data_IF_406829978962
#
_entry.id   IF_406829978962
#
_cell.length_a   1.000
_cell.length_b   1.000
_cell.length_c   1.000
_cell.angle_alpha   90.00
_cell.angle_beta   90.00
_cell.angle_gamma   90.00
#
_symmetry.space_group_name_H-M   'P 1'
#
loop_
_entity.id
_entity.type
_entity.pdbx_description
1 polymer ?
#
# COMPACT_ATOMS: atom_id res chain seq x y z
N UNK A 1 -14.38 34.62 47.67
CA UNK A 1 -15.24 33.99 46.44
C UNK A 1 -14.47 32.74 45.22
N UNK A 2 -13.85 31.82 46.11
CA UNK A 2 -12.55 30.84 45.37
C UNK A 2 -13.02 29.33 45.91
N UNK A 3 -14.66 29.15 46.58
CA UNK A 3 -14.83 28.13 46.16
C UNK A 3 -16.20 27.56 45.87
N UNK A 4 -16.42 27.32 44.71
CA UNK A 4 -17.48 26.70 44.00
C UNK A 4 -16.95 26.85 42.74
N UNK A 5 -16.51 26.02 42.47
CA UNK A 5 -16.63 25.12 40.23
C UNK A 5 -15.76 23.75 40.57
N UNK A 6 -15.99 23.00 41.45
CA UNK A 6 -15.83 21.50 41.31
C UNK A 6 -16.91 20.80 41.16
N UNK A 7 -17.87 20.77 40.29
CA UNK A 7 -18.94 19.56 39.98
C UNK A 7 -19.27 19.70 38.72
N UNK A 8 -18.91 19.41 37.86
CA UNK A 8 -19.55 19.03 36.86
C UNK A 8 -18.53 17.82 35.05
N UNK A 9 -17.64 16.84 36.18
CA UNK A 9 -17.94 15.80 34.96
C UNK A 9 -18.71 14.65 34.88
N UNK A 10 -19.11 14.14 33.58
CA UNK A 10 -20.35 13.29 33.16
C UNK A 10 -19.64 11.90 33.59
N UNK A 11 -20.57 11.09 34.23
CA UNK A 11 -20.41 10.10 34.26
C UNK A 11 -19.50 9.24 33.74
N UNK A 12 -19.30 9.10 32.38
CA UNK A 12 -18.86 8.37 31.54
C UNK A 12 -17.17 8.84 31.28
N UNK A 13 -16.72 9.78 31.91
CA UNK A 13 -15.43 10.70 31.84
C UNK A 13 -15.15 10.50 33.27
N UNK A 14 -15.26 9.82 34.41
CA UNK A 14 -14.01 9.66 35.12
C UNK A 14 -13.21 8.04 35.45
N UNK A 15 -12.08 8.21 35.50
CA UNK A 15 -11.15 7.40 35.16
C UNK A 15 -11.35 5.84 36.33
N UNK A 16 -11.58 4.83 35.89
CA UNK A 16 -11.13 4.14 37.14
C UNK A 16 -10.30 3.91 38.18
N UNK A 17 -10.33 3.65 39.47
CA UNK A 17 -9.69 3.59 41.10
C UNK A 17 -8.47 2.63 40.27
N UNK A 18 -7.39 3.30 40.22
CA UNK A 18 -6.61 2.23 40.74
C UNK A 18 -5.58 2.31 42.27
N UNK A 19 -5.02 1.54 42.68
CA UNK A 19 -5.14 1.25 43.91
C UNK A 19 -3.57 1.92 44.10
N UNK A 20 -3.23 2.53 45.41
CA UNK A 20 -1.81 3.58 45.94
C UNK A 20 -0.44 3.19 45.75
N UNK A 21 -0.39 2.39 45.20
CA UNK A 21 1.74 1.28 45.36
C UNK A 21 1.72 1.12 43.65
N UNK A 22 1.72 1.41 42.96
CA UNK A 22 2.32 1.68 41.73
C UNK A 22 3.16 2.87 41.21
N UNK A 23 4.28 1.92 40.97
CA UNK A 23 5.55 2.81 40.35
C UNK A 23 5.65 3.44 39.31
N UNK A 24 5.74 4.78 39.11
CA UNK A 24 5.43 5.88 37.77
C UNK A 24 6.41 5.04 36.86
N UNK A 25 7.77 4.65 36.97
CA UNK A 25 8.66 3.75 35.79
C UNK A 25 7.77 2.85 35.45
N UNK A 26 6.81 2.12 35.74
CA UNK A 26 6.03 0.87 34.91
C UNK A 26 5.54 1.30 34.01
N UNK A 27 4.29 2.40 33.96
CA UNK A 27 3.63 2.74 32.71
C UNK A 27 4.88 3.30 31.62
N UNK A 28 5.58 3.66 31.68
CA UNK A 28 6.04 4.14 30.45
C UNK A 28 6.61 3.05 30.41
N UNK A 29 7.37 1.46 30.47
CA UNK A 29 7.87 0.56 29.44
C UNK A 29 7.18 -0.46 28.92
N UNK A 30 5.60 0.16 28.87
CA UNK A 30 4.78 -1.09 28.09
C UNK A 30 4.39 -0.56 26.74
N UNK A 31 4.48 0.70 26.11
CA UNK A 31 3.49 1.72 24.97
C UNK A 31 4.78 2.44 24.48
N UNK A 32 5.85 1.87 23.95
CA UNK A 32 6.88 2.19 22.85
C UNK A 32 7.50 1.55 21.88
N UNK A 33 6.59 1.76 20.78
CA UNK A 33 7.20 1.05 19.46
C UNK A 33 6.81 1.61 18.09
N UNK A 34 7.81 3.06 18.86
CA UNK A 34 8.14 4.31 17.36
C UNK A 34 9.69 4.31 17.97
N UNK A 35 10.46 3.99 16.89
CA UNK A 35 12.13 4.60 16.38
C UNK A 35 11.94 5.66 17.39
N UNK A 36 12.57 6.12 18.04
CA UNK A 36 13.16 7.29 18.48
C UNK A 36 15.06 6.82 17.61
N UNK A 37 14.78 7.95 16.61
CA UNK A 37 16.38 8.27 15.84
C UNK A 37 16.88 9.11 16.64
N UNK A 38 17.78 8.22 16.91
CA UNK A 38 19.13 9.00 17.95
C UNK A 38 20.01 9.25 16.93
N UNK A 39 19.79 10.88 16.85
CA UNK A 39 21.08 11.36 16.01
C UNK A 39 22.16 11.49 17.06
N UNK A 40 23.63 10.77 16.98
CA UNK A 40 24.22 11.17 17.87
C UNK A 40 25.68 11.71 16.92
N UNK A 41 25.72 12.78 17.48
CA UNK A 41 26.84 13.59 16.61
C UNK A 41 28.24 13.64 16.82
N UNK A 42 29.34 12.76 15.90
CA UNK A 42 30.34 12.30 16.29
C UNK A 42 31.10 13.53 15.82
N UNK A 43 31.62 14.01 17.24
CA UNK A 43 33.24 15.59 17.75
C UNK A 43 33.99 14.40 17.02
N UNK A 44 34.96 15.02 16.32
CA UNK A 44 36.25 14.41 15.51
C UNK A 44 36.81 15.54 16.47
N UNK A 45 37.43 14.50 17.60
CA UNK A 45 38.51 15.24 18.26
C UNK A 45 40.21 14.69 17.88
N UNK A 46 41.13 15.22 17.36
CA UNK A 46 42.57 14.82 17.06
C UNK A 46 43.19 14.29 18.81
N UNK A 47 43.55 13.34 19.00
CA UNK A 47 44.52 13.26 19.96
C UNK A 47 45.69 12.17 20.18
N UNK A 48 46.60 12.41 19.63
CA UNK A 48 47.91 11.37 20.63
C UNK A 48 48.02 10.48 19.28
N UNK A 49 49.32 10.01 19.06
CA UNK A 49 49.71 8.65 18.45
C UNK A 49 50.15 8.07 19.63
N UNK A 50 50.20 6.72 19.71
CA UNK A 50 50.77 5.37 20.72
C UNK A 50 51.30 4.74 19.70
N UNK A 51 52.77 4.74 19.64
CA UNK A 51 53.65 3.84 18.75
C UNK A 51 53.82 2.57 19.65
N UNK A 52 53.41 1.68 17.94
CA UNK A 52 53.23 -0.11 18.41
C UNK A 52 55.04 -0.25 17.84
N UNK A 53 55.62 -1.33 18.20
CA UNK A 53 56.59 -1.85 18.00
C UNK A 53 56.93 -2.20 16.73
N UNK A 54 58.20 -2.07 15.82
CA UNK A 54 58.15 -2.88 14.49
C UNK A 54 58.37 -4.45 14.34
N UNK A 55 57.63 -4.44 13.36
CA UNK A 55 57.79 -6.35 13.24
C UNK A 55 58.98 -6.65 12.62
N UNK A 56 59.72 -7.69 12.48
CA UNK A 56 60.71 -8.09 11.87
C UNK A 56 60.67 -8.34 10.37
N UNK A 57 61.56 -8.18 9.03
CA UNK A 57 61.18 -8.17 8.10
C UNK A 57 61.13 -9.72 7.39
N UNK A 58 59.81 -10.38 6.50
CA UNK A 58 59.92 -11.43 6.08
C UNK A 58 60.78 -11.91 5.13
N UNK A 59 61.42 -13.16 5.19
CA UNK A 59 62.36 -13.80 4.35
C UNK A 59 61.48 -13.93 2.62
N UNK A 60 61.76 -13.41 2.06
CA UNK A 60 61.66 -14.07 0.47
C UNK A 60 61.90 -15.51 0.04
N UNK A 61 60.51 -16.62 -0.19
CA UNK A 61 60.70 -17.39 -1.07
C UNK A 61 59.80 -17.65 -2.08
N UNK A 62 60.63 -17.62 -3.52
CA UNK A 62 60.09 -18.10 -4.85
C UNK A 62 59.87 -19.43 -4.82
N UNK A 63 58.86 -19.45 -5.71
CA UNK A 63 58.56 -21.15 -6.18
C UNK A 63 58.09 -22.07 -5.86
N UNK A 64 56.72 -22.18 -5.47
CA UNK A 64 55.83 -23.37 -5.65
C UNK A 64 54.45 -22.97 -6.67
N UNK A 65 54.56 -22.75 -8.28
CA UNK A 65 53.59 -23.32 -9.09
C UNK A 65 53.37 -24.27 -9.48
N UNK A 66 52.29 -24.55 -8.89
CA UNK A 66 51.01 -25.74 -9.60
C UNK A 66 50.32 -26.44 -7.91
N UNK A 67 49.27 -25.81 -8.10
CA UNK A 67 47.86 -26.56 -7.22
C UNK A 67 46.43 -25.75 -8.24
N UNK A 68 46.41 -26.23 -9.40
CA UNK A 68 44.81 -26.12 -9.91
C UNK A 68 43.59 -26.51 -8.64
N UNK A 69 42.77 -26.19 -8.67
CA UNK A 69 41.05 -26.66 -7.81
C UNK A 69 41.79 -26.53 -6.34
N UNK A 70 41.36 -25.35 -5.82
CA UNK A 70 40.51 -25.23 -4.51
C UNK A 70 39.62 -24.04 -3.92
N UNK A 71 40.00 -23.29 -4.73
CA UNK A 71 39.55 -21.66 -4.83
C UNK A 71 37.81 -22.07 -5.44
N UNK A 72 38.44 -22.41 -7.37
CA UNK A 72 36.92 -23.06 -7.86
C UNK A 72 36.04 -23.75 -7.01
N UNK A 73 36.65 -24.76 -6.23
CA UNK A 73 35.59 -26.34 -5.59
C UNK A 73 35.03 -24.85 -4.06
N UNK A 74 35.81 -24.62 -3.78
CA UNK A 74 35.34 -23.82 -2.51
C UNK A 74 34.39 -23.17 -2.99
N UNK A 75 34.21 -22.28 -3.85
CA UNK A 75 33.16 -21.74 -4.88
C UNK A 75 32.02 -22.05 -5.20
N UNK A 76 32.08 -23.29 -5.84
CA UNK A 76 30.85 -24.30 -6.13
C UNK A 76 30.35 -24.87 -4.79
N UNK A 77 31.05 -25.40 -4.27
CA UNK A 77 30.42 -25.83 -2.67
C UNK A 77 29.61 -24.57 -1.84
N UNK A 78 30.29 -23.40 -2.23
CA UNK A 78 29.70 -22.22 -1.40
C UNK A 78 28.43 -22.46 -1.61
N UNK A 79 28.28 -22.25 -3.44
CA UNK A 79 27.08 -21.81 -4.14
C UNK A 79 25.98 -23.29 -4.14
N UNK A 80 26.77 -24.56 -3.72
CA UNK A 80 25.56 -25.74 -3.28
C UNK A 80 24.88 -25.05 -1.86
N UNK A 81 26.07 -25.11 -1.02
CA UNK A 81 25.50 -24.97 0.36
C UNK A 81 24.38 -23.85 0.50
N UNK A 82 24.68 -22.66 -0.50
CA UNK A 82 23.53 -21.00 -0.60
C UNK A 82 22.46 -21.34 -1.41
N UNK A 83 22.25 -22.47 -2.25
CA UNK A 83 21.25 -23.29 -3.02
C UNK A 83 20.33 -24.08 -2.04
N UNK A 84 21.04 -24.96 -1.53
CA UNK A 84 20.74 -25.41 -0.19
C UNK A 84 19.47 -25.19 0.85
N UNK A 85 20.35 -23.93 0.82
CA UNK A 85 19.74 -23.39 1.60
C UNK A 85 18.99 -22.84 1.21
N UNK A 86 18.41 -21.94 -0.09
CA UNK A 86 17.54 -21.10 -0.58
C UNK A 86 16.22 -22.63 -0.58
N UNK A 87 16.77 -23.82 -1.25
CA UNK A 87 15.32 -24.69 -1.22
C UNK A 87 15.04 -25.26 0.29
N UNK A 88 15.85 -25.32 1.36
CA UNK A 88 15.02 -25.60 1.97
C UNK A 88 14.19 -24.55 3.03
N UNK A 89 14.30 -23.56 2.62
CA UNK A 89 13.84 -22.10 2.61
C UNK A 89 12.71 -22.14 2.29
N UNK A 90 12.52 -22.54 0.70
CA UNK A 90 11.40 -22.67 0.22
C UNK A 90 10.48 -23.85 -0.03
N UNK A 91 10.82 -24.82 0.99
CA UNK A 91 10.28 -25.97 1.56
C UNK A 91 9.22 -25.45 2.79
N UNK A 92 10.46 -25.00 3.70
CA UNK A 92 9.61 -24.56 4.89
C UNK A 92 8.51 -23.52 5.07
N UNK A 93 8.88 -22.35 4.09
CA UNK A 93 7.86 -21.45 3.08
C UNK A 93 6.77 -21.91 2.38
N UNK A 94 6.87 -23.35 1.75
CA UNK A 94 5.37 -23.97 1.34
C UNK A 94 4.63 -24.60 2.46
N UNK A 95 5.41 -25.04 3.32
CA UNK A 95 4.54 -25.99 4.50
C UNK A 95 4.05 -24.87 4.97
N UNK A 96 4.65 -23.66 5.66
CA UNK A 96 3.98 -22.70 6.30
C UNK A 96 2.69 -22.18 5.77
N UNK A 97 2.75 -21.53 4.17
CA UNK A 97 1.59 -21.39 3.42
C UNK A 97 0.45 -22.39 3.56
N UNK A 98 0.70 -23.63 3.50
CA UNK A 98 -0.28 -24.29 4.21
C UNK A 98 -0.92 -24.50 4.82
N UNK A 99 -0.51 -24.60 5.55
CA UNK A 99 -1.02 -24.72 7.19
C UNK A 99 -1.83 -23.16 7.41
N UNK A 100 -1.21 -22.23 6.98
CA UNK A 100 -2.29 -20.99 6.75
C UNK A 100 -2.96 -21.61 6.28
N UNK A 101 -3.10 -21.86 5.17
CA UNK A 101 -4.45 -21.79 4.24
C UNK A 101 -5.30 -22.59 4.90
N UNK A 102 -5.23 -23.88 5.31
CA UNK A 102 -6.26 -25.00 6.11
C UNK A 102 -6.66 -23.97 6.99
N UNK A 103 -5.77 -23.25 7.80
CA UNK A 103 -6.58 -22.48 9.46
C UNK A 103 -7.18 -21.40 9.02
N UNK A 104 -7.26 -20.73 7.61
CA UNK A 104 -8.29 -19.75 7.26
C UNK A 104 -9.65 -20.34 6.62
N UNK A 105 -9.20 -21.72 6.17
CA UNK A 105 -10.11 -22.51 5.35
C UNK A 105 -11.09 -22.53 6.66
N UNK A 106 -10.84 -23.29 7.63
CA UNK A 106 -11.73 -23.44 8.62
C UNK A 106 -12.01 -22.34 9.49
N UNK A 107 -11.67 -21.44 9.52
CA UNK A 107 -11.84 -19.82 9.47
C UNK A 107 -13.42 -19.45 8.88
N UNK A 108 -12.99 -20.08 8.06
CA UNK A 108 -14.20 -19.32 6.75
C UNK A 108 -15.87 -20.25 7.22
N UNK A 109 -15.55 -21.33 7.60
CA UNK A 109 -16.19 -22.56 7.83
C UNK A 109 -17.20 -22.37 8.75
N UNK A 110 -16.65 -21.09 9.76
CA UNK A 110 -17.06 -21.37 10.77
C UNK A 110 -18.00 -20.16 11.00
N UNK A 111 -18.80 -19.35 9.48
CA UNK A 111 -19.19 -18.80 9.29
C UNK A 111 -20.93 -19.28 8.69
N UNK A 112 -21.94 -19.08 9.34
CA UNK A 112 -23.25 -19.53 9.21
C UNK A 112 -23.84 -18.90 8.19
N UNK A 113 -23.50 -17.48 7.71
CA UNK A 113 -24.58 -16.77 6.65
C UNK A 113 -23.86 -16.34 5.58
N UNK A 114 -24.66 -17.21 4.59
CA UNK A 114 -24.11 -17.70 3.18
C UNK A 114 -23.35 -16.73 2.29
N UNK A 115 -23.79 -15.33 2.64
CA UNK A 115 -23.46 -13.74 2.20
C UNK A 115 -22.16 -13.65 3.09
N UNK A 116 -22.24 -13.64 3.98
CA UNK A 116 -21.40 -13.04 4.80
C UNK A 116 -20.18 -13.98 4.78
N UNK A 117 -20.36 -15.33 4.53
CA UNK A 117 -19.35 -16.04 4.49
C UNK A 117 -18.22 -15.44 3.33
N UNK A 118 -18.63 -16.10 2.11
CA UNK A 118 -18.79 -15.20 0.85
C UNK A 118 -17.71 -13.86 0.72
N UNK A 119 -18.20 -13.08 1.82
CA UNK A 119 -17.37 -11.89 1.88
C UNK A 119 -15.93 -12.13 3.02
N UNK A 120 -16.03 -12.99 4.11
CA UNK A 120 -15.31 -13.37 4.76
C UNK A 120 -14.17 -14.15 3.69
N UNK A 121 -14.71 -15.35 3.00
CA UNK A 121 -13.29 -15.66 2.32
C UNK A 121 -12.58 -14.98 1.34
N UNK A 122 -13.59 -13.84 0.61
CA UNK A 122 -12.84 -12.77 0.09
C UNK A 122 -11.49 -12.26 0.85
N UNK A 123 -11.70 -12.06 2.39
CA UNK A 123 -11.06 -11.19 3.14
C UNK A 123 -9.62 -12.03 3.32
N UNK A 124 -10.11 -13.27 3.70
CA UNK A 124 -8.90 -14.55 3.71
C UNK A 124 -8.21 -15.07 2.71
N UNK A 125 -8.47 -14.80 1.45
CA UNK A 125 -8.11 -14.96 0.14
C UNK A 125 -7.03 -13.94 0.39
N UNK A 126 -7.50 -12.88 -0.07
CA UNK A 126 -6.78 -11.56 0.52
C UNK A 126 -5.22 -11.35 1.51
N UNK A 127 -6.20 -11.91 2.59
CA UNK A 127 -4.99 -11.93 3.97
C UNK A 127 -3.46 -13.23 3.40
N UNK A 128 -4.15 -13.77 2.67
CA UNK A 128 -3.13 -15.59 2.19
C UNK A 128 -2.18 -14.98 1.19
N UNK A 129 -2.78 -14.26 0.74
CA UNK A 129 -2.11 -13.20 -0.40
C UNK A 129 -0.82 -12.88 -0.18
N UNK A 130 -0.81 -11.65 0.85
CA UNK A 130 -0.07 -10.77 1.53
C UNK A 130 0.69 -11.80 2.58
N UNK A 131 0.26 -12.76 3.15
CA UNK A 131 1.10 -13.95 4.16
C UNK A 131 1.60 -14.62 3.04
N UNK A 132 1.48 -14.94 2.16
CA UNK A 132 2.37 -15.93 1.13
C UNK A 132 3.73 -14.82 0.60
N UNK A 133 2.99 -13.54 0.34
CA UNK A 133 4.22 -12.99 -0.19
C UNK A 133 5.12 -12.17 1.22
N UNK A 134 4.44 -12.18 2.47
CA UNK A 134 5.74 -11.95 3.16
C UNK A 134 6.34 -12.96 3.49
N UNK A 135 5.80 -14.46 3.67
CA UNK A 135 7.18 -15.30 3.09
C UNK A 135 7.90 -15.24 2.39
N UNK A 136 7.72 -15.08 1.10
CA UNK A 136 8.54 -15.10 -0.04
C UNK A 136 9.66 -13.56 0.04
N UNK A 137 9.56 -12.76 0.93
CA UNK A 137 10.01 -11.42 1.14
C UNK A 137 10.87 -11.66 2.04
N UNK A 138 10.62 -12.40 3.26
CA UNK A 138 11.15 -13.11 4.11
C UNK A 138 12.49 -13.37 3.70
N UNK A 139 11.86 -15.14 3.43
CA UNK A 139 13.11 -15.78 2.77
C UNK A 139 14.39 -14.97 1.55
N UNK A 140 13.61 -14.28 1.22
CA UNK A 140 14.87 -12.92 0.56
C UNK A 140 15.28 -12.79 1.21
N UNK A 141 15.32 -12.23 2.44
CA UNK A 141 16.38 -11.28 3.70
C UNK A 141 15.86 -9.86 3.19
N UNK A 142 14.41 -9.49 2.68
CA UNK A 142 14.11 -8.18 2.81
C UNK A 142 15.01 -6.87 2.26
N UNK A 143 16.40 -7.49 1.99
CA UNK A 143 17.11 -6.05 1.55
C UNK A 143 16.72 -5.82 0.25
N UNK A 144 16.83 -4.26 0.29
CA UNK A 144 16.71 -2.97 -0.84
C UNK A 144 17.99 -3.64 -1.30
N UNK A 145 17.91 -4.23 -2.42
CA UNK A 145 18.99 -5.19 -3.11
C UNK A 145 20.20 -4.35 -3.75
N UNK A 146 19.87 -3.16 -4.15
CA UNK A 146 20.51 -2.21 -4.90
C UNK A 146 19.89 -0.88 -4.75
N UNK A 147 21.09 -0.17 -3.49
CA UNK A 147 20.84 0.91 -3.06
C UNK A 147 21.38 2.09 -3.86
N UNK A 148 22.24 1.49 -5.28
CA UNK A 148 22.89 2.52 -5.96
C UNK A 148 21.87 2.32 -7.17
N UNK A 149 20.38 2.29 -7.07
CA UNK A 149 19.07 2.15 -7.93
C UNK A 149 18.50 3.39 -7.74
N UNK A 150 18.82 3.94 -6.20
CA UNK A 150 18.02 4.94 -5.73
C UNK A 150 18.53 6.43 -6.02
N UNK A 151 17.35 6.75 -6.84
CA UNK A 151 17.83 8.66 -7.65
C UNK A 151 17.08 9.58 -7.02
N UNK A 152 17.12 10.56 -6.76
CA UNK A 152 16.27 11.62 -6.25
C UNK A 152 15.26 12.04 -7.74
N UNK A 153 13.92 12.52 -7.47
CA UNK A 153 13.02 12.21 -8.67
C UNK A 153 13.18 13.54 -9.35
N UNK A 154 12.98 13.42 -10.74
CA UNK A 154 13.50 14.04 -11.76
C UNK A 154 12.62 15.15 -11.76
N UNK A 155 13.19 16.44 -12.09
CA UNK A 155 12.18 17.80 -12.19
C UNK A 155 11.18 17.53 -13.07
N UNK A 156 10.40 16.73 -13.33
CA UNK A 156 8.65 16.76 -13.94
C UNK A 156 8.32 15.52 -12.94
N UNK A 157 9.03 14.59 -11.99
CA UNK A 157 8.47 14.26 -11.82
C UNK A 157 6.96 14.12 -10.27
N UNK A 158 8.17 15.66 -9.78
CA UNK A 158 7.34 16.09 -8.64
C UNK A 158 7.34 17.73 -8.82
N UNK A 159 5.80 18.26 -9.36
CA UNK A 159 5.63 19.69 -9.72
C UNK A 159 5.63 20.58 -8.11
N UNK A 160 6.36 21.89 -8.34
CA UNK A 160 6.04 22.27 -7.24
C UNK A 160 4.54 22.76 -7.40
N UNK A 161 3.96 23.48 -6.46
CA UNK A 161 3.08 24.11 -6.33
C UNK A 161 2.31 24.98 -6.99
N UNK A 162 3.19 26.17 -7.23
CA UNK A 162 3.21 27.08 -6.96
C UNK A 162 2.95 27.52 -8.69
N UNK A 163 3.73 26.58 -9.42
CA UNK A 163 3.49 26.29 -10.82
C UNK A 163 2.58 26.19 -11.51
N UNK A 164 1.40 25.52 -10.12
CA UNK A 164 0.15 24.64 -10.73
C UNK A 164 -0.83 26.27 -11.43
N UNK A 165 -2.23 25.92 -12.47
CA UNK A 165 -2.62 27.33 -12.93
C UNK A 165 -3.00 27.42 -12.10
N UNK A 166 -3.86 28.76 -12.12
CA UNK A 166 -4.75 29.10 -10.87
C UNK A 166 -5.73 29.50 -11.35
N UNK A 167 -6.36 28.88 -13.09
CA UNK A 167 -7.93 29.09 -13.39
C UNK A 167 -8.99 28.30 -12.85
N UNK A 168 -9.60 28.63 -11.91
CA UNK A 168 -10.84 28.02 -11.09
C UNK A 168 -11.47 27.23 -12.22
N UNK A 169 -11.39 25.62 -12.20
CA UNK A 169 -12.20 25.08 -13.02
C UNK A 169 -12.87 23.86 -12.36
N UNK A 170 -14.48 25.01 -11.94
CA UNK A 170 -15.26 24.41 -11.04
C UNK A 170 -16.02 23.11 -11.85
N UNK A 171 -16.61 23.47 -13.09
CA UNK A 171 -16.69 21.84 -13.84
C UNK A 171 -15.75 20.38 -13.66
N UNK A 172 -15.01 20.58 -12.99
CA UNK A 172 -13.71 19.41 -12.23
C UNK A 172 -14.57 18.92 -11.28
N UNK A 173 -15.18 19.76 -10.15
CA UNK A 173 -15.43 19.07 -8.79
C UNK A 173 -16.64 18.26 -9.42
N UNK A 174 -17.53 18.15 -10.22
CA UNK A 174 -18.39 16.76 -10.35
C UNK A 174 -17.46 15.61 -10.96
N UNK A 175 -16.68 15.74 -10.87
CA UNK A 175 -15.44 14.69 -11.52
C UNK A 175 -14.42 13.78 -10.08
N UNK A 176 -14.77 14.52 -8.78
CA UNK A 176 -14.57 14.37 -7.43
C UNK A 176 -15.40 13.72 -6.66
N UNK A 177 -14.50 12.57 -5.84
CA UNK A 177 -15.17 12.18 -4.64
C UNK A 177 -14.25 12.46 -4.02
N UNK A 178 -14.71 12.83 -2.40
CA UNK A 178 -13.30 13.04 -1.19
C UNK A 178 -13.62 11.56 -0.23
N UNK A 179 -12.39 11.02 -0.09
CA UNK A 179 -12.37 10.17 0.62
C UNK A 179 -11.64 10.20 1.90
N UNK A 180 -12.40 10.25 3.17
CA UNK A 180 -11.64 10.16 4.74
C UNK A 180 -11.25 8.98 5.38
N UNK A 181 -10.02 8.73 5.46
CA UNK A 181 -9.89 7.62 6.52
C UNK A 181 -10.08 7.57 7.91
N UNK A 182 -11.02 7.18 8.14
CA UNK A 182 -11.93 6.88 9.61
C UNK A 182 -12.19 5.48 10.15
N UNK A 183 -10.51 4.15 10.34
CA UNK A 183 -10.31 3.48 10.74
C UNK A 183 -9.58 3.34 12.21
N UNK A 184 -9.37 4.62 12.48
CA UNK A 184 -8.29 5.22 13.55
C UNK A 184 -9.10 5.31 15.05
N UNK A 185 -8.77 4.82 15.88
CA UNK A 185 -9.21 4.84 17.31
C UNK A 185 -8.52 6.25 17.90
N UNK A 186 -9.63 6.72 18.93
CA UNK A 186 -8.84 7.61 19.73
C UNK A 186 -7.99 7.59 20.74
N UNK A 187 -7.66 6.04 20.97
CA UNK A 187 -7.32 5.72 22.03
C UNK A 187 -5.82 6.36 22.27
N UNK A 188 -4.75 7.19 21.58
CA UNK A 188 -3.53 7.37 22.05
C UNK A 188 -3.43 9.04 22.53
N UNK A 189 -4.89 9.85 22.22
CA UNK A 189 -5.73 10.47 22.88
C UNK A 189 -6.90 10.43 24.28
N UNK A 190 -6.68 8.90 24.57
CA UNK A 190 -7.42 8.51 25.69
C UNK A 190 -8.94 8.33 25.64
N UNK A 191 -9.34 8.84 24.16
CA UNK A 191 -10.34 8.65 24.44
C UNK A 191 -11.15 7.67 23.61
N UNK A 192 -12.59 6.81 23.65
CA UNK A 192 -12.94 5.98 23.22
C UNK A 192 -13.36 5.90 22.68
N UNK A 193 -13.75 5.41 20.98
CA UNK A 193 -14.11 6.04 19.87
C UNK A 193 -13.41 6.03 18.42
N UNK A 194 -14.20 6.31 17.54
CA UNK A 194 -13.40 6.84 16.66
C UNK A 194 -12.50 8.29 16.77
N UNK A 195 -11.35 8.48 16.17
CA UNK A 195 -10.46 9.37 16.00
C UNK A 195 -11.54 10.77 15.05
N UNK A 196 -12.14 10.34 14.38
CA UNK A 196 -12.65 11.44 13.88
C UNK A 196 -14.27 12.43 14.58
N UNK A 197 -14.40 11.87 15.47
CA UNK A 197 -15.61 12.10 16.94
C UNK A 197 -14.94 13.33 17.74
N UNK A 198 -13.55 13.35 18.17
CA UNK A 198 -12.97 14.26 19.06
C UNK A 198 -13.42 15.57 18.59
N UNK A 199 -13.57 16.21 19.63
CA UNK A 199 -13.41 17.45 19.60
C UNK A 199 -12.33 18.26 19.19
N UNK A 200 -12.12 19.18 18.12
CA UNK A 200 -11.03 20.27 17.91
C UNK A 200 -11.12 21.29 18.30
N UNK A 201 -12.64 22.52 17.93
CA UNK A 201 -12.76 23.46 18.21
C UNK A 201 -13.81 24.27 18.17
N UNK A 202 -13.90 24.45 19.06
CA UNK A 202 -15.49 25.60 18.99
C UNK A 202 -16.99 24.51 19.29
N UNK A 203 -17.13 22.82 20.00
CA UNK A 203 -17.88 22.06 20.14
C UNK A 203 -17.51 20.61 19.03
N UNK A 204 -16.94 21.11 17.74
CA UNK A 204 -16.95 20.90 16.57
C UNK A 204 -15.93 19.41 16.66
N UNK A 205 -16.05 18.45 15.95
CA UNK A 205 -15.28 17.46 15.93
C UNK A 205 -14.75 17.22 14.92
N UNK A 206 -13.56 16.65 14.13
CA UNK A 206 -12.83 16.27 12.66
C UNK A 206 -13.45 16.02 11.86
N UNK A 207 -14.62 15.17 11.82
CA UNK A 207 -15.87 14.92 11.77
C UNK A 207 -16.64 16.10 10.87
N UNK A 208 -16.72 16.66 12.00
CA UNK A 208 -18.16 18.11 11.74
C UNK A 208 -17.20 18.78 11.08
N UNK A 209 -15.72 19.11 11.10
CA UNK A 209 -15.15 20.14 10.33
C UNK A 209 -15.01 19.86 8.75
N UNK A 210 -14.80 18.63 8.65
CA UNK A 210 -14.91 17.92 7.10
C UNK A 210 -15.92 18.18 6.99
N UNK A 211 -17.58 18.11 7.47
CA UNK A 211 -18.39 17.59 6.47
C UNK A 211 -18.52 19.01 5.93
N UNK A 212 -18.41 20.18 7.05
CA UNK A 212 -18.83 21.47 7.06
C UNK A 212 -18.12 22.42 5.53
N UNK A 213 -16.87 21.81 5.53
CA UNK A 213 -16.13 22.18 4.10
C UNK A 213 -16.75 21.52 2.89
N UNK A 214 -16.83 20.04 2.90
CA UNK A 214 -17.43 19.91 1.66
C UNK A 214 -18.75 20.46 1.53
N UNK A 215 -19.94 20.64 2.73
CA UNK A 215 -21.06 21.90 2.50
C UNK A 215 -20.69 22.69 1.92
N UNK A 216 -19.55 23.79 2.27
CA UNK A 216 -19.26 24.88 1.89
C UNK A 216 -18.67 24.88 0.36
N UNK A 217 -18.29 23.98 0.03
CA UNK A 217 -18.20 23.87 -1.24
C UNK A 217 -18.71 23.47 -2.15
N UNK A 218 -20.26 22.41 -1.74
CA UNK A 218 -21.29 22.04 -2.48
C UNK A 218 -22.20 23.47 -2.91
N UNK A 219 -22.11 23.92 -1.73
CA UNK A 219 -23.08 25.19 -1.87
C UNK A 219 -22.50 26.43 -2.74
N UNK A 220 -21.04 26.87 -2.34
CA UNK A 220 -19.86 27.79 -2.94
C UNK A 220 -20.50 27.64 -4.83
N UNK A 221 -20.00 26.25 -4.85
CA UNK A 221 -20.14 25.97 -6.35
C UNK A 221 -21.32 25.10 -7.05
N UNK A 222 -22.55 25.03 -6.20
CA UNK A 222 -23.26 24.46 -6.92
C UNK A 222 -23.41 23.12 -7.45
N UNK A 223 -22.56 22.58 -6.19
CA UNK A 223 -22.15 20.85 -6.72
C UNK A 223 -22.59 19.90 -5.80
N UNK A 224 -22.43 18.52 -6.01
CA UNK A 224 -22.61 17.18 -4.92
C UNK A 224 -21.53 16.56 -4.97
N UNK A 225 -20.22 17.10 -4.24
CA UNK A 225 -19.40 16.18 -4.52
C UNK A 225 -19.49 14.85 -3.36
N UNK A 226 -19.29 13.68 -3.85
CA UNK A 226 -19.57 11.98 -2.83
C UNK A 226 -18.50 12.57 -1.24
N UNK A 227 -18.89 12.33 -0.12
CA UNK A 227 -18.16 12.33 1.09
C UNK A 227 -17.98 11.03 1.25
N UNK A 228 -17.10 10.26 1.22
CA UNK A 228 -17.15 8.88 1.42
C UNK A 228 -15.70 8.93 2.70
N UNK A 229 -16.22 7.57 3.49
CA UNK A 229 -15.69 7.26 4.82
C UNK A 229 -15.82 6.06 4.83
N UNK A 230 -14.14 5.55 4.53
CA UNK A 230 -13.57 4.30 5.00
C UNK A 230 -13.28 4.11 6.90
N UNK A 231 -14.43 3.16 7.28
CA UNK A 231 -14.30 3.06 8.20
C UNK A 231 -13.23 1.64 8.85
N UNK A 232 -13.23 1.17 9.93
CA UNK A 232 -13.42 -0.11 10.72
C UNK A 232 -14.21 -0.99 11.11
N UNK A 233 -13.88 -2.01 12.02
CA UNK A 233 -15.22 -2.83 12.33
C UNK A 233 -14.85 -2.64 13.97
N UNK A 234 -13.34 -1.33 14.43
CA UNK A 234 -13.67 -0.71 15.66
C UNK A 234 -14.60 0.52 15.25
N UNK A 235 -14.73 1.22 14.23
CA UNK A 235 -15.45 2.64 14.40
C UNK A 235 -16.71 2.51 13.72
N UNK A 236 -16.77 1.55 12.79
CA UNK A 236 -18.23 1.82 11.67
C UNK A 236 -19.67 2.57 12.84
N UNK A 237 -19.58 1.19 13.65
CA UNK A 237 -21.38 1.26 14.45
C UNK A 237 -21.16 2.66 14.74
N UNK A 238 -20.05 3.36 15.64
CA UNK A 238 -20.00 4.70 16.59
C UNK A 238 -19.99 5.90 14.59
N UNK A 239 -19.32 5.40 14.34
CA UNK A 239 -19.51 6.17 12.64
C UNK A 239 -21.28 6.84 12.15
N UNK A 240 -21.84 5.42 11.92
CA UNK A 240 -23.17 5.04 11.46
C UNK A 240 -23.75 6.02 12.36
N UNK A 241 -24.04 5.70 13.82
CA UNK A 241 -24.66 6.62 14.86
C UNK A 241 -24.39 8.83 14.55
N UNK A 242 -23.28 8.89 14.29
CA UNK A 242 -22.82 9.88 14.43
C UNK A 242 -23.13 10.60 13.41
N UNK A 243 -23.16 10.09 11.51
CA UNK A 243 -23.56 10.93 10.64
C UNK A 243 -25.16 10.90 10.56
N UNK A 244 -26.03 10.45 11.33
CA UNK A 244 -27.18 10.38 11.08
C UNK A 244 -27.96 12.41 11.96
N UNK A 245 -26.74 12.84 11.91
CA UNK A 245 -26.43 14.18 13.05
C UNK A 245 -26.30 14.90 11.40
N UNK A 246 -26.19 14.66 10.87
CA UNK A 246 -26.22 15.39 9.02
C UNK A 246 -26.55 15.28 8.05
N UNK A 247 -28.41 14.51 8.44
CA UNK A 247 -29.71 14.22 8.08
C UNK A 247 -29.82 15.52 7.70
N UNK A 248 -30.27 15.66 6.56
CA UNK A 248 -30.50 17.48 6.09
C UNK A 248 -29.34 18.29 5.45
N UNK A 249 -28.58 18.07 5.48
CA UNK A 249 -27.10 18.87 4.93
C UNK A 249 -27.22 18.47 3.74
N UNK A 250 -26.61 19.41 3.15
CA UNK A 250 -26.26 19.49 1.45
C UNK A 250 -24.93 18.80 1.18
N UNK A 251 -24.86 17.68 1.42
CA UNK A 251 -23.72 16.40 1.94
C UNK A 251 -24.25 15.09 1.20
N UNK A 252 -24.15 14.40 0.48
CA UNK A 252 -24.13 13.03 0.43
C UNK A 252 -23.18 12.06 0.65
N UNK A 253 -23.26 11.71 1.82
CA UNK A 253 -22.23 10.81 2.78
C UNK A 253 -22.34 9.68 2.36
N UNK A 254 -21.59 8.79 1.86
CA UNK A 254 -21.24 7.20 1.93
C UNK A 254 -20.45 6.90 2.29
N UNK A 255 -20.22 5.34 3.52
CA UNK A 255 -19.75 4.84 4.15
C UNK A 255 -19.35 3.23 3.90
N UNK A 256 -18.41 2.97 3.80
CA UNK A 256 -18.18 1.33 3.92
C UNK A 256 -16.78 0.71 4.74
N UNK A 257 -16.68 -0.41 5.19
CA UNK A 257 -15.96 -0.95 6.51
C UNK A 257 -15.00 -1.52 5.54
N UNK A 258 -13.65 -1.41 6.01
CA UNK A 258 -12.30 -1.86 5.37
C UNK A 258 -11.93 -3.64 5.97
N UNK A 259 -11.72 -4.06 5.11
CA UNK A 259 -11.30 -5.09 5.95
C UNK A 259 -11.24 -5.81 7.16
N UNK A 260 -10.92 -7.05 7.43
CA UNK A 260 -11.05 -7.31 9.25
C UNK A 260 -9.84 -8.97 8.81
N UNK A 261 -8.49 -8.68 9.28
CA UNK A 261 -7.33 -9.97 8.91
C UNK A 261 -7.23 -10.26 10.66
N UNK A 262 -6.80 -11.69 10.28
CA UNK A 262 -6.29 -11.96 11.80
C UNK A 262 -5.30 -11.71 12.06
N UNK A 263 -5.02 -11.61 13.29
CA UNK A 263 -3.75 -11.39 13.84
C UNK A 263 -3.02 -12.83 13.86
N UNK A 264 -1.73 -12.85 13.68
CA UNK A 264 -0.55 -13.94 13.49
C UNK A 264 -0.18 -14.19 15.09
N UNK A 265 -0.34 -15.12 15.58
CA UNK A 265 0.64 -15.41 16.81
C UNK A 265 2.45 -15.62 16.07
N UNK A 266 3.20 -14.82 16.80
CA UNK A 266 4.44 -14.35 16.41
C UNK A 266 5.13 -16.19 17.06
N UNK A 267 4.93 -17.28 17.40
CA UNK A 267 5.34 -18.13 17.50
C UNK A 267 5.01 -19.41 16.40
N UNK A 268 4.13 -19.10 16.43
CA UNK A 268 3.52 -20.32 15.26
C UNK A 268 3.09 -20.37 14.43
N UNK A 269 2.86 -18.85 14.11
CA UNK A 269 2.42 -18.17 12.61
C UNK A 269 1.46 -18.64 12.10
N UNK A 270 0.35 -19.27 12.61
CA UNK A 270 -0.69 -19.42 12.82
C UNK A 270 -2.25 -17.97 12.92
N UNK A 271 -3.21 -18.12 12.62
CA UNK A 271 -4.14 -16.85 13.13
C UNK A 271 -4.20 -17.46 14.31
N UNK A 272 -4.35 -15.90 15.37
CA UNK A 272 -5.09 -16.22 16.84
C UNK A 272 -6.58 -16.63 16.90
N UNK A 273 -7.29 -15.89 16.26
CA UNK A 273 -9.01 -16.12 16.08
C UNK A 273 -9.42 -17.66 15.47
N UNK A 274 -9.70 -18.41 16.59
CA UNK A 274 -10.76 -19.75 16.20
C UNK A 274 -11.78 -19.78 15.79
N UNK A 275 -12.38 -18.69 15.57
CA UNK A 275 -13.92 -18.65 15.05
C UNK A 275 -14.00 -17.44 14.17
N UNK A 276 -14.99 -16.97 13.35
CA UNK A 276 -15.33 -15.56 12.86
C UNK A 276 -15.67 -14.83 13.85
N UNK A 277 -16.58 -15.55 15.30
CA UNK A 277 -16.51 -14.52 16.29
C UNK A 277 -15.93 -14.17 17.64
N UNK A 278 -14.47 -14.54 17.03
CA UNK A 278 -13.27 -14.78 18.08
C UNK A 278 -13.46 -13.36 18.58
N UNK A 279 -12.70 -13.04 19.88
CA UNK A 279 -12.49 -11.22 19.79
C UNK A 279 -11.76 -10.32 19.19
N UNK A 280 -12.41 -9.23 19.50
CA UNK A 280 -12.05 -8.40 18.37
C UNK A 280 -10.63 -8.15 18.38
N UNK A 281 -9.68 -8.15 19.35
CA UNK A 281 -8.72 -7.91 19.81
C UNK A 281 -7.32 -8.90 18.63
N UNK A 282 -8.03 -10.03 18.78
CA UNK A 282 -7.71 -11.23 17.68
C UNK A 282 -7.58 -10.76 16.06
N UNK A 283 -8.26 -9.62 15.73
CA UNK A 283 -8.38 -9.30 14.44
C UNK A 283 -7.68 -7.83 14.46
N UNK A 284 -7.43 -7.52 12.90
CA UNK A 284 -6.94 -6.34 13.00
C UNK A 284 -7.50 -5.33 11.60
N UNK A 285 -7.84 -4.30 11.33
CA UNK A 285 -7.54 -4.07 10.00
C UNK A 285 -6.26 -3.27 9.35
N UNK A 286 -6.08 -4.07 8.53
CA UNK A 286 -4.52 -4.66 7.48
C UNK A 286 -3.99 -2.49 6.89
N UNK A 287 -4.44 -1.81 7.45
CA UNK A 287 -4.14 -0.56 7.67
C UNK A 287 -4.82 0.20 6.20
N UNK A 288 -4.38 1.58 6.07
CA UNK A 288 -4.68 2.43 4.92
C UNK A 288 -4.78 1.75 3.59
N UNK A 289 -3.98 0.99 3.45
CA UNK A 289 -3.22 0.12 1.96
C UNK A 289 -4.62 -0.45 1.43
N UNK A 290 -5.82 -0.60 2.05
CA UNK A 290 -6.87 -2.14 2.00
C UNK A 290 -7.79 -1.07 1.15
N UNK A 291 -7.50 0.20 1.70
CA UNK A 291 -8.66 1.19 0.52
C UNK A 291 -8.85 0.63 -0.70
N UNK A 292 -8.00 0.48 -1.56
CA UNK A 292 -8.17 -0.38 -2.94
C UNK A 292 -8.95 -1.06 -2.68
N UNK A 293 -8.56 -2.55 -2.19
CA UNK A 293 -9.62 -3.42 -2.21
C UNK A 293 -10.93 -3.39 -1.13
N UNK A 294 -11.12 -3.11 -0.36
CA UNK A 294 -12.09 -2.72 0.70
C UNK A 294 -13.10 -1.64 -0.57
N UNK A 295 -12.81 -0.56 -1.18
CA UNK A 295 -13.72 0.19 -1.98
C UNK A 295 -14.20 -0.28 -3.38
N UNK A 296 -13.70 -1.66 -4.15
CA UNK A 296 -14.34 -2.40 -4.88
C UNK A 296 -15.01 -3.57 -4.38
N UNK A 297 -14.37 -4.45 -2.98
CA UNK A 297 -15.69 -5.05 -2.37
C UNK A 297 -17.12 -4.38 -1.93
N UNK A 298 -16.56 -2.94 -1.63
CA UNK A 298 -18.15 -2.52 -1.18
C UNK A 298 -18.92 -2.32 -2.45
N UNK A 299 -18.63 -2.11 -3.59
CA UNK A 299 -19.07 -1.03 -4.74
C UNK A 299 -19.63 0.07 -4.76
N UNK A 300 -18.88 0.60 -3.92
CA UNK A 300 -19.18 1.92 -4.30
C UNK A 300 -18.23 2.67 -5.13
N UNK A 301 -17.27 1.79 -5.65
CA UNK A 301 -16.21 2.66 -6.73
C UNK A 301 -17.20 2.11 -7.93
N UNK A 302 -17.49 1.19 -8.13
CA UNK A 302 -18.85 1.61 -9.48
C UNK A 302 -20.22 2.40 -9.03
N UNK A 303 -20.59 2.38 -7.95
CA UNK A 303 -21.39 3.64 -8.02
C UNK A 303 -20.81 5.24 -8.20
N UNK A 304 -19.58 5.05 -7.40
CA UNK A 304 -18.99 6.57 -8.19
C UNK A 304 -18.49 7.01 -9.64
N UNK A 305 -18.33 5.45 -10.33
CA UNK A 305 -17.68 5.27 -11.47
C UNK A 305 -19.08 5.89 -12.22
N UNK A 306 -20.81 5.32 -12.17
CA UNK A 306 -21.53 5.30 -12.46
C UNK A 306 -22.43 7.11 -12.63
N UNK A 307 -21.63 7.52 -11.26
CA UNK A 307 -21.91 8.87 -10.95
C UNK A 307 -21.36 10.23 -11.78
N UNK A 308 -20.21 9.52 -12.49
CA UNK A 308 -19.36 10.19 -13.67
C UNK A 308 -17.75 10.89 -12.87
N UNK A 309 -17.55 10.36 -11.09
CA UNK A 309 -16.51 10.20 -10.72
C UNK A 309 -15.25 9.69 -11.68
N UNK A 310 -14.32 11.09 -11.76
CA UNK A 310 -12.92 9.83 -12.12
C UNK A 310 -11.65 10.13 -11.48
N UNK A 311 -11.69 10.79 -9.90
CA UNK A 311 -10.83 11.14 -9.30
C UNK A 311 -11.33 10.95 -7.58
N UNK A 312 -10.71 10.19 -6.50
CA UNK A 312 -10.82 10.04 -5.20
C UNK A 312 -9.73 11.03 -4.74
N UNK A 313 -10.02 12.35 -3.84
CA UNK A 313 -9.47 12.50 -2.86
C UNK A 313 -8.89 12.17 -1.81
N UNK A 314 -7.76 11.45 -1.26
CA UNK A 314 -7.74 10.12 -0.38
C UNK A 314 -6.89 11.09 1.04
N UNK A 315 -7.35 11.37 1.85
CA UNK A 315 -6.77 11.50 3.08
C UNK A 315 -7.19 11.00 4.51
N UNK A 316 -6.40 11.34 6.00
CA UNK A 316 -6.75 11.33 6.86
C UNK A 316 -7.49 12.31 7.56
N UNK A 317 -8.78 11.64 8.68
CA UNK A 317 -10.04 12.53 9.04
C UNK A 317 -9.02 13.69 9.98
N UNK A 318 -8.27 13.03 11.01
CA UNK A 318 -7.52 13.89 11.34
C UNK A 318 -6.55 14.94 10.90
N UNK A 319 -6.67 15.12 9.67
CA UNK A 319 -5.75 16.07 9.10
C UNK A 319 -6.69 16.84 8.54
N UNK A 320 -6.69 18.17 9.21
CA UNK A 320 -7.85 19.94 8.68
C UNK A 320 -6.79 19.99 7.96
N UNK A 321 -5.68 20.13 7.71
CA UNK A 321 -5.02 21.14 5.99
C UNK A 321 -5.35 20.49 4.77
N UNK A 322 -5.81 18.84 4.83
CA UNK A 322 -6.31 18.42 3.77
C UNK A 322 -7.65 18.48 3.13
N UNK A 323 -7.95 19.94 2.40
CA UNK A 323 -8.83 20.34 1.83
C UNK A 323 -8.88 20.24 0.45
N UNK A 324 -9.89 20.47 -0.26
CA UNK A 324 -9.98 20.30 -1.43
C UNK A 324 -9.38 21.41 -2.67
N UNK A 325 -8.47 21.03 -2.81
CA UNK A 325 -7.34 22.13 -3.83
C UNK A 325 -7.83 21.94 -4.88
N UNK A 326 -8.55 23.43 -5.77
CA UNK A 326 -8.76 23.18 -7.03
C UNK A 326 -7.75 23.40 -8.14
N UNK A 327 -6.67 23.51 -7.81
CA UNK A 327 -5.18 23.77 -8.62
C UNK A 327 -4.53 22.29 -8.84
N UNK A 328 -4.98 21.66 -7.86
CA UNK A 328 -4.59 19.87 -8.12
C UNK A 328 -5.70 19.41 -8.70
N UNK A 329 -6.65 19.68 -8.22
CA UNK A 329 -7.71 18.81 -9.26
C UNK A 329 -7.44 19.25 -10.37
N UNK A 330 -7.43 20.64 -11.15
CA UNK A 330 -7.60 20.77 -12.41
C UNK A 330 -6.17 20.20 -13.01
N UNK A 331 -5.16 20.55 -12.40
CA UNK A 331 -3.53 19.70 -12.62
C UNK A 331 -4.06 18.22 -12.89
N UNK A 332 -4.45 17.45 -11.95
CA UNK A 332 -4.73 16.03 -12.66
C UNK A 332 -5.72 15.29 -13.25
N UNK A 333 -6.77 16.32 -13.91
CA UNK A 333 -7.61 16.45 -15.07
C UNK A 333 -7.33 17.02 -16.32
N UNK A 334 -6.05 18.04 -16.55
CA UNK A 334 -5.55 18.38 -17.46
C UNK A 334 -5.01 17.47 -18.37
N UNK A 335 -5.68 17.35 -19.76
CA UNK A 335 -5.47 16.33 -20.64
C UNK A 335 -3.66 16.34 -20.93
N UNK A 336 -3.74 17.70 -20.71
CA UNK A 336 -2.34 18.21 -20.87
C UNK A 336 -0.72 16.89 -20.22
N UNK A 337 -1.48 16.70 -18.44
CA UNK A 337 -0.29 16.22 -18.04
C UNK A 337 -0.44 14.33 -17.95
N UNK A 338 -1.36 13.63 -18.83
CA UNK A 338 -1.32 12.94 -19.59
C UNK A 338 -1.63 12.65 -20.66
N UNK A 339 -1.06 12.23 -22.32
CA UNK A 339 -1.78 12.65 -23.23
C UNK A 339 -3.06 11.80 -23.38
N UNK A 340 -4.25 12.12 -24.28
CA UNK A 340 -5.09 11.08 -24.25
C UNK A 340 -4.92 9.97 -23.70
N UNK A 341 -6.03 8.60 -23.18
CA UNK A 341 -5.43 7.35 -22.85
C UNK A 341 -5.47 6.76 -24.13
N UNK A 342 -3.82 6.33 -24.19
CA UNK A 342 -3.73 5.62 -25.19
C UNK A 342 -4.44 4.65 -26.35
N UNK A 343 -4.52 4.98 -27.20
CA UNK A 343 -4.93 3.96 -27.99
C UNK A 343 -4.52 2.30 -27.93
N UNK A 344 -5.24 1.89 -27.77
CA UNK A 344 -4.42 0.06 -28.08
C UNK A 344 -5.56 -0.52 -28.26
N UNK A 345 -4.30 -1.29 -29.61
CA UNK A 345 -5.31 -2.23 -30.77
C UNK A 345 -4.61 -3.25 -30.57
N UNK A 346 -5.41 -4.62 -29.61
CA UNK A 346 -4.72 -5.82 -29.83
C UNK A 346 -5.74 -6.98 -30.66
N UNK A 347 -4.70 -7.42 -31.38
CA UNK A 347 -4.78 -8.16 -33.26
C UNK A 347 -5.83 -9.57 -32.26
N UNK A 348 -6.51 -10.24 -33.17
CA UNK A 348 -7.54 -11.72 -32.73
C UNK A 348 -6.23 -12.95 -31.78
N UNK A 349 -5.26 -12.81 -31.70
CA UNK A 349 -4.40 -13.18 -31.21
C UNK A 349 -4.37 -12.84 -28.96
N UNK A 350 -5.17 -11.94 -29.29
CA UNK A 350 -5.58 -11.48 -28.14
C UNK A 350 -6.98 -11.57 -27.38
N UNK A 351 -8.04 -11.99 -28.49
CA UNK A 351 -9.15 -11.89 -28.07
C UNK A 351 -9.64 -12.89 -27.26
N UNK A 352 -8.90 -13.86 -26.62
CA UNK A 352 -9.27 -14.47 -25.56
C UNK A 352 -8.41 -14.71 -24.21
N UNK A 353 -9.14 -14.03 -23.06
CA UNK A 353 -8.38 -14.00 -21.47
C UNK A 353 -7.24 -14.70 -21.78
N UNK A 354 -7.20 -15.91 -22.02
CA UNK A 354 -6.43 -16.95 -21.83
C UNK A 354 -4.88 -16.98 -22.73
N UNK A 355 -5.27 -16.23 -23.57
CA UNK A 355 -4.63 -16.24 -24.79
C UNK A 355 -3.33 -14.96 -24.94
N UNK A 356 -4.57 -13.79 -24.00
CA UNK A 356 -3.73 -12.74 -23.39
C UNK A 356 -2.51 -12.53 -22.28
N UNK A 357 -3.42 -13.24 -21.25
CA UNK A 357 -2.76 -13.90 -19.87
C UNK A 357 -0.81 -15.07 -20.53
N UNK A 358 -1.18 -15.40 -21.75
CA UNK A 358 0.16 -16.39 -21.71
C UNK A 358 0.80 -15.50 -22.68
N UNK A 359 0.66 -14.69 -23.53
CA UNK A 359 1.14 -13.99 -23.87
C UNK A 359 2.10 -12.79 -23.68
N UNK A 360 1.03 -12.23 -22.49
CA UNK A 360 1.93 -10.55 -21.42
C UNK A 360 1.14 -11.56 -20.24
N UNK A 361 2.56 -12.21 -19.71
CA UNK A 361 2.83 -12.77 -18.17
C UNK A 361 2.51 -11.59 -17.41
N UNK A 362 2.91 -10.01 -17.40
CA UNK A 362 3.78 -9.09 -16.98
C UNK A 362 2.98 -7.74 -17.35
N UNK A 363 2.03 -6.68 -17.08
CA UNK A 363 1.75 -5.91 -16.87
C UNK A 363 3.03 -5.35 -17.78
N UNK A 364 3.04 -4.50 -19.37
CA UNK A 364 4.15 -3.15 -19.82
C UNK A 364 3.63 -1.97 -19.14
N UNK A 365 4.92 -1.13 -18.68
CA UNK A 365 4.80 -0.18 -18.18
C UNK A 365 4.19 0.96 -19.49
N UNK A 366 3.34 1.04 -19.46
CA UNK A 366 2.61 2.61 -20.49
C UNK A 366 2.33 4.07 -20.19
N UNK A 367 3.22 4.29 -19.00
CA UNK A 367 2.71 5.68 -18.56
C UNK A 367 2.67 6.32 -19.43
N UNK A 368 3.85 6.63 -20.45
CA UNK A 368 4.36 7.83 -21.59
C UNK A 368 3.81 7.07 -23.40
N UNK A 369 2.80 6.44 -23.23
CA UNK A 369 2.02 5.49 -24.26
C UNK A 369 1.12 6.13 -24.91
N UNK A 370 1.23 6.43 -26.25
CA UNK A 370 -0.07 7.42 -26.72
C UNK A 370 -0.87 6.30 -27.99
N UNK A 371 -0.09 5.43 -28.54
CA UNK A 371 -0.71 4.31 -29.70
C UNK A 371 0.18 3.11 -29.42
N UNK A 372 -0.95 1.86 -29.05
CA UNK A 372 -0.39 0.36 -29.47
C UNK A 372 -1.13 -0.08 -30.60
N UNK A 373 -0.80 -0.88 -31.38
CA UNK A 373 -1.09 -2.07 -32.15
C UNK A 373 -0.39 -3.15 -31.90
N UNK A 374 -0.43 -4.49 -31.82
CA UNK A 374 0.11 -5.60 -31.69
C UNK A 374 -1.14 -6.43 -32.67
N UNK A 375 -0.24 -7.05 -33.58
CA UNK A 375 -0.92 -8.32 -34.74
C UNK A 375 -0.23 -9.11 -34.63
N UNK A 376 -0.73 -10.42 -34.89
CA UNK A 376 -0.15 -11.63 -34.90
C UNK A 376 0.18 -12.20 -33.75
N UNK A 377 1.47 -13.32 -33.44
CA UNK A 377 1.82 -14.13 -32.52
C UNK A 377 2.86 -13.04 -31.80
N UNK A 378 2.37 -12.31 -30.77
CA UNK A 378 3.54 -11.47 -30.12
C UNK A 378 3.67 -11.92 -28.72
N UNK A 379 4.46 -12.07 -28.33
CA UNK A 379 4.71 -12.13 -26.34
C UNK A 379 5.38 -11.02 -26.20
N UNK A 380 5.23 -10.64 -24.63
CA UNK A 380 5.72 -9.60 -24.06
C UNK A 380 6.70 -9.92 -22.75
N UNK A 381 7.74 -9.84 -22.69
CA UNK A 381 8.83 -10.63 -21.30
C UNK A 381 8.46 -9.42 -20.39
N UNK A 382 8.84 -9.66 -19.13
CA UNK A 382 8.64 -9.48 -17.81
C UNK A 382 8.91 -7.62 -18.24
N UNK A 383 8.46 -7.14 -17.25
CA UNK A 383 8.88 -5.46 -17.40
C UNK A 383 9.55 -4.67 -18.76
N UNK A 384 8.60 -4.69 -19.85
CA UNK A 384 8.67 -4.05 -21.17
C UNK A 384 8.15 -2.88 -20.65
N UNK A 385 8.60 -1.98 -21.48
CA UNK A 385 8.24 -0.66 -21.38
C UNK A 385 8.02 0.05 -22.63
N UNK A 386 6.58 0.46 -22.86
CA UNK A 386 6.38 1.33 -24.17
C UNK A 386 5.73 2.68 -23.85
N UNK A 387 6.61 3.54 -25.27
CA UNK A 387 6.48 5.22 -25.50
C UNK A 387 5.89 5.14 -26.54
N UNK A 388 5.18 6.65 -26.21
CA UNK A 388 4.92 7.19 -27.83
C UNK A 388 4.10 6.03 -28.94
N UNK A 389 4.26 6.14 -29.71
CA UNK A 389 3.72 5.29 -30.65
C UNK A 389 4.57 4.02 -31.06
N UNK A 390 3.64 2.98 -30.39
CA UNK A 390 4.59 1.50 -30.48
C UNK A 390 3.31 0.27 -31.52
N UNK A 391 4.17 0.20 -33.01
CA UNK A 391 3.47 -0.65 -33.77
C UNK A 391 4.11 -2.28 -33.41
N UNK A 392 3.82 -3.47 -33.24
CA UNK A 392 4.39 -4.52 -33.80
C UNK A 392 3.47 -5.56 -34.16
N UNK A 393 3.95 -5.83 -35.49
CA UNK A 393 3.69 -6.87 -36.40
C UNK A 393 4.04 -8.10 -36.47
N UNK A 394 3.87 -9.16 -35.72
CA UNK A 394 3.95 -10.64 -36.44
C UNK A 394 3.99 -10.91 -37.63
N UNK A 395 4.37 -11.43 -38.81
CA UNK A 395 4.44 -11.95 -39.86
C UNK A 395 3.82 -13.25 -39.69
N UNK A 396 2.57 -13.14 -40.34
CA UNK A 396 1.85 -14.48 -41.16
C UNK A 396 2.91 -15.74 -40.75
N UNK A 397 2.17 -16.80 -39.67
CA UNK A 397 3.28 -17.95 -39.41
C UNK A 397 4.42 -17.51 -38.79
N UNK A 398 4.34 -16.44 -38.04
CA UNK A 398 5.36 -15.89 -37.46
C UNK A 398 5.26 -15.86 -36.00
N UNK A 399 6.41 -16.11 -35.33
CA UNK A 399 5.98 -15.51 -33.79
C UNK A 399 7.84 -14.07 -33.08
N UNK A 400 7.13 -13.69 -33.10
CA UNK A 400 7.88 -12.40 -31.89
C UNK A 400 7.86 -12.17 -30.09
N UNK A 401 8.91 -13.19 -29.90
CA UNK A 401 8.99 -12.53 -28.58
C UNK A 401 9.76 -10.93 -28.14
N UNK A 402 9.33 -10.23 -27.48
CA UNK A 402 9.84 -9.43 -27.04
C UNK A 402 10.74 -9.58 -25.73
N UNK A 403 12.03 -9.04 -26.11
CA UNK A 403 12.69 -9.55 -24.62
C UNK A 403 12.32 -8.91 -23.30
N UNK A 404 12.69 -9.51 -22.11
CA UNK A 404 12.15 -9.08 -20.92
C UNK A 404 13.35 -7.29 -20.90
N UNK A 405 12.48 -6.65 -20.06
CA UNK A 405 12.89 -5.28 -19.68
C UNK A 405 13.50 -4.56 -21.44
N UNK A 406 12.92 -5.12 -22.24
CA UNK A 406 12.95 -3.87 -23.47
C UNK A 406 12.41 -2.85 -23.37
N UNK A 407 12.59 -1.69 -23.92
CA UNK A 407 12.01 -0.48 -23.76
C UNK A 407 11.90 -0.39 -25.37
N UNK A 408 10.36 0.18 -25.66
CA UNK A 408 10.02 0.44 -26.98
C UNK A 408 9.43 2.01 -27.23
N UNK A 409 10.35 2.67 -27.77
CA UNK A 409 9.88 4.22 -27.88
C UNK A 409 9.51 4.89 -29.06
N UNK A 410 8.12 5.07 -30.09
CA UNK A 410 8.32 5.78 -31.04
C UNK A 410 8.77 4.62 -32.27
N UNK A 411 7.69 3.31 -32.38
CA UNK A 411 9.02 2.76 -32.92
C UNK A 411 7.91 1.48 -33.61
N UNK A 412 8.61 0.86 -35.12
CA UNK A 412 7.50 -0.13 -35.86
C UNK A 412 8.15 -1.65 -35.98
N UNK A 413 7.91 -2.19 -34.83
CA UNK A 413 8.99 -3.64 -34.57
C UNK A 413 7.85 -4.28 -35.69
N UNK A 414 8.17 -4.92 -36.63
CA UNK A 414 7.80 -5.94 -37.82
C UNK A 414 8.98 -7.08 -38.52
N UNK A 415 8.38 -8.63 -38.28
CA UNK A 415 9.19 -9.98 -38.22
C UNK A 415 8.90 -11.07 -37.56
N UNK A 416 10.47 -11.88 -37.33
CA UNK A 416 9.94 -13.32 -36.48
C UNK A 416 11.36 -12.92 -35.85
N UNK A 417 10.86 -13.37 -34.58
CA UNK A 417 12.00 -13.57 -33.38
C UNK A 417 11.59 -14.58 -32.69
N UNK A 418 12.71 -15.44 -32.42
CA UNK A 418 12.28 -16.46 -31.33
C UNK A 418 13.18 -16.47 -29.94
N UNK A 419 12.86 -16.49 -28.97
CA UNK A 419 13.85 -16.29 -27.91
C UNK A 419 13.76 -17.92 -26.99
N UNK A 420 14.74 -18.99 -26.92
CA UNK A 420 14.64 -20.01 -26.88
C UNK A 420 15.52 -19.70 -25.16
N UNK A 421 15.20 -20.51 -23.98
CA UNK A 421 15.69 -20.83 -22.75
C UNK A 421 17.59 -21.75 -23.35
N UNK A 422 18.59 -21.05 -22.79
CA UNK A 422 19.62 -21.81 -22.91
C UNK A 422 19.72 -22.78 -21.37
#
# INVERSE_FOLDING_TARGET
MAAALKSALPSHLKPSSLSPNGDPAEFARKHHGKTQSHMTRFHITQSSAEQYPAFPPVPELEEFTKVPTMAADLSLHLRELTSYSQAFENTSTSVAASQMRNALNNLADTVSDPEQKKLFETEMDNFFALFRRYLNDKAKGNQLSDWDRIAPPAQNQVVDYNELANSESVSFLNKLAVLKLNGGLGTSMGCVGPKSVIEVRDGMSFLDLSVRQIEYLNRTYNVNVPFVLMNSFNTDDDTQNIIKKYEGHNIDILTFNQSRYPRILKDSLLPAPKSFDSPISDWYPPGHGDVFESLYNSGILDTLIKRGVEIVFLSNVDNLGAVVDLRILQHMIDPNRFGPAPLIKLGNDFKKVSDFQKRIGSIPKIIELDHLTITGAVNLGRGVTLKGTVIIVATEGSTIDIPPGSILENVVVQGSLRLLEH
#
